data_IF_722069885046
#
_entry.id   IF_722069885046
#
_cell.length_a   1.000
_cell.length_b   1.000
_cell.length_c   1.000
_cell.angle_alpha   90.00
_cell.angle_beta   90.00
_cell.angle_gamma   90.00
#
_symmetry.space_group_name_H-M   'P 1'
#
loop_
_entity.id
_entity.type
_entity.pdbx_description
1 polymer ?
#
# COMPACT_ATOMS: atom_id res chain seq x y z
N UNK A 1 -9.31 -70.85 -1.10
CA UNK A 1 -10.66 -70.40 -0.91
C UNK A 1 -10.96 -69.12 -2.07
N UNK A 2 -11.77 -69.12 -2.95
CA UNK A 2 -12.55 -68.16 -4.07
C UNK A 2 -11.75 -67.77 -4.54
N UNK A 3 -11.96 -67.79 -6.17
CA UNK A 3 -11.72 -67.57 -7.20
C UNK A 3 -12.69 -65.90 -7.62
N UNK A 4 -11.63 -65.06 -8.03
CA UNK A 4 -12.57 -63.91 -9.17
C UNK A 4 -11.59 -63.57 -10.15
N UNK A 5 -11.83 -63.58 -11.06
CA UNK A 5 -11.66 -63.52 -12.78
C UNK A 5 -12.11 -61.85 -13.13
N UNK A 6 -10.77 -61.32 -13.70
CA UNK A 6 -11.71 -60.52 -14.77
C UNK A 6 -9.93 -59.58 -14.92
N UNK A 7 -9.62 -59.08 -16.30
CA UNK A 7 -10.14 -60.00 -17.71
C UNK A 7 -8.72 -59.12 -18.95
N UNK A 8 -8.50 -59.71 -19.55
CA UNK A 8 -7.61 -59.66 -20.34
C UNK A 8 -8.18 -58.91 -22.31
N UNK A 9 -7.79 -58.11 -22.87
CA UNK A 9 -7.84 -57.54 -24.13
C UNK A 9 -7.10 -56.57 -24.76
N UNK A 10 -5.82 -56.96 -24.98
CA UNK A 10 -5.68 -57.09 -26.64
C UNK A 10 -5.74 -56.46 -27.68
N UNK A 11 -5.06 -55.38 -28.03
CA UNK A 11 -4.84 -54.98 -29.21
C UNK A 11 -3.12 -55.36 -29.89
N UNK A 12 -3.14 -56.13 -30.90
CA UNK A 12 -1.96 -55.97 -31.86
C UNK A 12 -2.05 -54.55 -32.67
N UNK A 13 -0.69 -53.76 -33.29
CA UNK A 13 0.21 -54.95 -34.16
C UNK A 13 1.34 -53.83 -34.64
N UNK A 14 2.29 -54.05 -34.74
CA UNK A 14 3.50 -53.36 -36.01
C UNK A 14 3.84 -52.01 -36.50
N UNK A 15 4.91 -51.54 -36.24
CA UNK A 15 6.19 -52.62 -37.05
C UNK A 15 7.36 -51.29 -37.33
N UNK A 16 8.67 -51.75 -37.15
CA UNK A 16 9.67 -50.95 -38.09
C UNK A 16 10.02 -49.41 -37.82
N UNK A 17 11.36 -48.67 -37.27
CA UNK A 17 12.38 -49.29 -38.05
C UNK A 17 13.45 -48.81 -37.15
N UNK A 18 14.94 -49.41 -36.91
CA UNK A 18 16.33 -48.87 -37.12
C UNK A 18 16.88 -47.70 -36.41
N UNK A 19 17.63 -47.26 -35.46
CA UNK A 19 18.98 -47.44 -35.79
C UNK A 19 20.31 -47.68 -34.89
N UNK A 20 21.27 -47.89 -35.04
CA UNK A 20 22.40 -48.20 -33.84
C UNK A 20 23.01 -47.03 -33.45
N UNK A 21 23.54 -47.03 -31.93
CA UNK A 21 24.95 -46.24 -31.76
C UNK A 21 24.91 -46.52 -30.65
N UNK A 22 26.38 -47.22 -29.92
CA UNK A 22 26.95 -47.64 -28.72
C UNK A 22 28.06 -46.65 -28.73
N UNK A 23 28.07 -45.30 -27.06
CA UNK A 23 29.50 -46.23 -26.32
C UNK A 23 29.34 -44.78 -24.90
N UNK A 24 29.59 -45.32 -23.80
CA UNK A 24 30.16 -45.11 -22.76
C UNK A 24 30.37 -43.49 -22.49
N UNK A 25 30.53 -43.06 -21.34
CA UNK A 25 30.68 -42.16 -20.61
C UNK A 25 29.91 -41.81 -19.35
N UNK A 26 30.32 -42.32 -18.10
CA UNK A 26 30.47 -41.69 -16.70
C UNK A 26 30.20 -40.37 -16.59
N UNK A 27 30.05 -39.13 -15.10
CA UNK A 27 29.15 -38.23 -14.76
C UNK A 27 30.14 -36.69 -15.21
N UNK A 28 29.19 -36.20 -14.80
CA UNK A 28 29.90 -34.74 -14.34
C UNK A 28 28.45 -33.77 -13.43
N UNK A 29 28.23 -33.41 -12.41
CA UNK A 29 27.68 -32.59 -11.25
C UNK A 29 27.79 -31.05 -12.11
N UNK A 30 26.49 -30.52 -12.21
CA UNK A 30 26.07 -29.38 -11.98
C UNK A 30 24.41 -29.27 -11.94
N UNK A 31 24.19 -29.32 -10.39
CA UNK A 31 24.41 -28.13 -9.55
C UNK A 31 23.07 -27.34 -9.53
N UNK A 32 22.24 -27.22 -9.05
CA UNK A 32 21.52 -26.26 -8.47
C UNK A 32 20.57 -25.34 -9.79
N UNK A 33 18.77 -25.29 -9.38
CA UNK A 33 17.97 -24.57 -8.77
C UNK A 33 17.00 -25.29 -8.36
N UNK A 34 16.30 -25.52 -7.24
CA UNK A 34 15.48 -26.29 -6.48
C UNK A 34 14.77 -24.54 -6.25
N UNK A 35 13.85 -24.38 -6.65
CA UNK A 35 13.06 -23.63 -6.30
C UNK A 35 12.67 -23.63 -4.51
N UNK A 36 12.64 -23.43 -3.71
CA UNK A 36 12.26 -23.03 -2.58
C UNK A 36 11.32 -22.13 -2.14
N UNK A 37 10.04 -22.77 -2.39
CA UNK A 37 8.74 -22.22 -2.22
C UNK A 37 8.61 -22.52 -0.46
N UNK A 38 9.60 -22.13 0.23
CA UNK A 38 9.12 -22.14 1.94
C UNK A 38 8.80 -21.05 2.78
N UNK A 39 7.94 -20.64 2.94
CA UNK A 39 7.72 -20.43 4.42
C UNK A 39 7.83 -19.33 4.84
N UNK A 40 6.82 -18.23 4.86
CA UNK A 40 6.29 -17.22 6.12
C UNK A 40 4.80 -16.83 5.93
N UNK A 41 4.33 -17.58 5.17
CA UNK A 41 2.76 -17.11 5.78
C UNK A 41 2.02 -17.72 7.12
N UNK A 42 2.87 -17.69 7.93
CA UNK A 42 2.61 -18.11 9.63
C UNK A 42 2.87 -17.20 10.45
N UNK A 43 2.57 -16.36 10.72
CA UNK A 43 2.99 -15.42 12.15
C UNK A 43 1.79 -14.39 12.20
N UNK A 44 0.76 -14.75 11.71
CA UNK A 44 -0.65 -14.24 11.49
C UNK A 44 -1.12 -15.06 13.06
N UNK A 45 -0.55 -14.51 14.72
CA UNK A 45 -1.30 -14.79 15.75
C UNK A 45 -0.88 -14.01 17.29
N UNK A 46 -0.68 -12.87 17.50
CA UNK A 46 -2.25 -12.33 17.96
C UNK A 46 -1.90 -10.64 18.32
N UNK A 47 -3.14 -9.88 17.85
CA UNK A 47 -3.41 -8.56 18.09
C UNK A 47 -2.66 -7.25 17.84
N UNK A 48 -3.34 -6.86 16.68
CA UNK A 48 -2.63 -5.90 16.21
C UNK A 48 -1.66 -5.87 15.19
N UNK A 49 -1.62 -6.89 14.17
CA UNK A 49 -0.93 -5.98 12.80
C UNK A 49 -2.18 -4.82 12.31
N UNK A 50 -2.38 -4.34 12.97
CA UNK A 50 -3.00 -3.04 12.28
C UNK A 50 -1.57 -2.90 10.88
N UNK A 51 -1.50 -2.63 9.50
CA UNK A 51 -1.25 -2.34 8.78
C UNK A 51 -1.29 -0.49 8.87
N UNK A 52 -0.63 -0.26 10.13
CA UNK A 52 -0.41 1.38 10.35
C UNK A 52 0.11 2.11 8.83
N UNK A 53 -0.97 2.05 7.93
CA UNK A 53 -0.77 3.75 7.17
C UNK A 53 -0.14 4.79 7.76
N UNK A 54 0.61 5.20 6.78
CA UNK A 54 0.98 6.97 7.36
C UNK A 54 0.04 7.70 8.06
N UNK A 55 -1.51 7.85 6.93
CA UNK A 55 -2.59 8.10 7.34
C UNK A 55 -3.10 8.06 9.40
N UNK A 56 -2.74 6.91 9.10
CA UNK A 56 -3.60 6.64 10.66
C UNK A 56 -2.59 6.97 11.44
N UNK A 57 -0.92 6.70 11.41
CA UNK A 57 0.03 7.08 12.44
C UNK A 57 -0.09 8.94 12.35
N UNK A 58 -0.54 9.64 11.46
CA UNK A 58 -0.75 11.27 11.55
C UNK A 58 -1.76 11.74 12.28
N UNK A 59 -2.93 10.76 12.23
CA UNK A 59 -4.25 11.01 12.74
C UNK A 59 -4.22 11.17 14.28
N UNK A 60 -3.31 9.58 14.63
CA UNK A 60 -3.11 9.44 16.28
C UNK A 60 -2.10 10.44 16.39
N UNK A 61 -0.95 11.53 16.34
CA UNK A 61 0.08 12.47 16.69
C UNK A 61 -1.12 13.52 16.61
N UNK A 62 -1.72 13.90 15.75
CA UNK A 62 -2.95 14.82 15.61
C UNK A 62 -3.91 14.46 16.82
N UNK A 63 -4.75 13.70 17.01
CA UNK A 63 -5.61 14.03 17.83
C UNK A 63 -5.30 13.34 19.13
N UNK A 64 -4.47 12.36 19.38
CA UNK A 64 -3.95 11.37 20.79
C UNK A 64 -2.78 11.89 21.66
N UNK A 65 -2.04 12.68 20.68
CA UNK A 65 -0.82 12.88 21.06
C UNK A 65 -0.36 14.28 21.51
N UNK A 66 -1.39 15.40 20.07
CA UNK A 66 -1.22 16.63 19.78
C UNK A 66 -0.06 17.10 19.13
N UNK A 67 0.75 16.28 18.85
CA UNK A 67 2.24 16.26 18.49
C UNK A 67 1.86 16.65 16.45
N UNK A 68 2.09 17.96 16.69
CA UNK A 68 1.03 18.82 14.82
C UNK A 68 2.59 18.45 14.32
N UNK A 69 3.80 18.59 14.60
CA UNK A 69 5.05 18.64 13.43
C UNK A 69 5.05 16.98 13.14
N UNK A 70 5.29 16.22 14.02
CA UNK A 70 5.07 14.66 13.84
C UNK A 70 3.88 14.50 12.86
N UNK A 71 2.47 14.79 13.34
CA UNK A 71 1.57 14.49 12.33
C UNK A 71 2.29 14.94 11.23
N UNK A 72 2.52 16.28 10.95
CA UNK A 72 2.47 16.92 9.51
C UNK A 72 3.64 16.02 8.63
N UNK A 73 5.07 15.56 9.46
CA UNK A 73 6.06 14.23 8.48
C UNK A 73 5.00 13.29 8.07
N UNK A 74 4.42 12.63 9.25
CA UNK A 74 3.04 11.46 9.13
C UNK A 74 2.19 11.67 7.47
N UNK A 75 1.38 12.78 7.70
CA UNK A 75 0.46 13.03 6.46
C UNK A 75 1.56 13.49 5.23
N UNK A 76 2.55 14.09 5.17
CA UNK A 76 3.66 14.07 4.05
C UNK A 76 3.74 12.87 3.59
N UNK A 77 4.33 11.92 4.83
CA UNK A 77 4.49 11.12 3.74
C UNK A 77 3.39 10.10 3.09
N UNK A 78 2.37 10.14 3.79
CA UNK A 78 0.89 9.43 3.22
C UNK A 78 0.45 10.38 1.66
N UNK A 79 0.74 11.42 1.67
CA UNK A 79 0.61 12.19 0.33
C UNK A 79 1.33 11.85 -0.59
N UNK A 80 2.44 11.12 -0.42
CA UNK A 80 3.59 10.96 -1.39
C UNK A 80 3.20 9.64 -1.55
N UNK A 81 2.85 7.92 -0.84
CA UNK A 81 3.05 6.96 -1.07
C UNK A 81 1.27 6.54 -1.38
N UNK A 82 0.67 7.51 -0.60
CA UNK A 82 -0.85 6.80 -0.83
C UNK A 82 -1.12 6.32 -2.32
N UNK A 83 -1.83 5.96 -3.35
CA UNK A 83 -2.56 6.26 -4.15
C UNK A 83 -3.98 6.29 -4.68
N UNK A 84 -4.50 6.46 -3.48
CA UNK A 84 -6.12 7.22 -3.10
C UNK A 84 -5.55 8.37 -3.20
N UNK A 85 -6.36 8.90 -4.54
CA UNK A 85 -6.10 10.89 -4.65
C UNK A 85 -7.26 11.50 -3.03
N UNK A 86 -8.37 10.49 -2.83
CA UNK A 86 -9.20 10.89 -2.00
C UNK A 86 -8.56 11.08 -0.44
N UNK A 87 -7.49 9.91 -0.50
CA UNK A 87 -6.76 9.74 1.01
C UNK A 87 -5.56 11.11 0.90
N UNK A 88 -4.98 11.40 -0.25
CA UNK A 88 -3.98 11.91 0.15
C UNK A 88 -4.28 13.30 -0.32
N UNK A 89 -6.14 14.00 -0.12
CA UNK A 89 -6.56 15.14 0.10
C UNK A 89 -6.99 15.28 1.86
N UNK A 90 -7.77 14.07 2.10
CA UNK A 90 -7.73 14.40 3.39
C UNK A 90 -6.29 14.45 4.27
N UNK A 91 -5.03 13.93 3.64
CA UNK A 91 -4.14 14.02 4.52
C UNK A 91 -3.23 15.70 3.85
N UNK A 92 -3.73 16.23 3.23
CA UNK A 92 -2.99 17.63 2.45
C UNK A 92 -4.34 18.28 3.94
N UNK A 93 -5.74 18.27 3.96
CA UNK A 93 -6.02 18.99 4.85
C UNK A 93 -5.70 19.38 6.07
N UNK A 94 -6.17 17.95 6.86
CA UNK A 94 -4.89 17.71 7.91
C UNK A 94 -3.82 18.18 8.48
N UNK A 95 -2.81 17.86 7.65
CA UNK A 95 -1.44 18.73 7.36
C UNK A 95 -1.80 20.35 7.26
N UNK A 96 -2.95 21.02 6.44
CA UNK A 96 -3.15 22.28 6.83
C UNK A 96 -3.75 22.50 8.44
N UNK A 97 -4.54 21.52 9.26
CA UNK A 97 -4.83 21.71 10.24
C UNK A 97 -3.40 21.63 11.33
N UNK A 98 -2.38 21.05 11.16
CA UNK A 98 -1.47 20.58 11.84
C UNK A 98 -0.74 22.05 11.82
N UNK A 99 -0.43 22.48 10.73
CA UNK A 99 0.03 24.33 10.74
C UNK A 99 -0.34 24.97 11.02
N UNK A 100 -2.43 25.20 11.34
CA UNK A 100 -3.04 25.97 11.62
C UNK A 100 -2.78 25.69 13.49
N UNK A 101 -2.51 24.49 14.20
CA UNK A 101 -2.35 24.47 15.41
C UNK A 101 -0.98 24.89 15.69
N UNK A 102 -0.01 25.18 15.11
CA UNK A 102 1.05 25.57 14.84
C UNK A 102 1.38 26.72 15.28
N UNK A 103 0.53 27.74 14.53
CA UNK A 103 0.19 28.87 14.16
C UNK A 103 1.31 29.20 12.70
N UNK A 104 1.77 27.86 12.48
CA UNK A 104 2.06 28.66 10.74
C UNK A 104 1.13 28.92 9.75
N UNK A 105 0.52 29.97 9.89
CA UNK A 105 -0.43 30.18 9.00
C UNK A 105 -0.34 30.71 7.55
N UNK A 106 0.80 30.65 7.23
CA UNK A 106 1.00 30.85 5.77
C UNK A 106 0.91 29.64 5.23
N UNK A 107 1.82 28.78 5.83
CA UNK A 107 2.02 26.99 5.06
C UNK A 107 0.45 26.64 5.07
N UNK A 108 -0.22 27.28 6.21
CA UNK A 108 -1.57 26.48 5.93
C UNK A 108 -2.59 27.20 5.05
N UNK A 109 -2.26 28.11 4.80
CA UNK A 109 -3.29 29.06 3.26
C UNK A 109 -2.55 28.93 2.10
N UNK A 110 -1.33 28.44 2.04
CA UNK A 110 -0.60 27.81 0.79
C UNK A 110 -1.85 26.21 -0.02
N UNK A 111 -1.63 25.40 1.45
CA UNK A 111 -2.16 24.21 1.22
C UNK A 111 -3.88 24.73 1.24
N UNK A 112 -4.33 25.15 1.20
CA UNK A 112 -5.58 25.43 1.40
C UNK A 112 -6.51 25.82 0.35
N UNK A 113 -5.56 26.94 -0.41
CA UNK A 113 -5.94 27.41 -1.76
C UNK A 113 -5.93 27.20 -2.72
N UNK A 114 -4.94 26.16 -2.39
CA UNK A 114 -4.26 24.82 -3.36
C UNK A 114 -5.28 24.11 -3.38
N UNK A 115 -6.05 23.49 -2.81
CA UNK A 115 -7.18 22.56 -2.31
C UNK A 115 -8.62 23.04 -2.99
N UNK A 116 -8.54 24.48 -2.54
CA UNK A 116 -9.97 25.14 -2.84
C UNK A 116 -9.85 25.00 -4.42
N UNK A 117 -9.08 25.61 -5.08
CA UNK A 117 -8.70 25.97 -6.17
C UNK A 117 -8.83 24.59 -7.39
N UNK A 118 -8.22 23.37 -6.80
CA UNK A 118 -7.65 22.39 -7.99
C UNK A 118 -9.17 21.27 -7.29
N UNK A 119 -9.49 21.22 -6.10
CA UNK A 119 -10.33 20.54 -6.00
C UNK A 119 -12.00 21.31 -5.14
N UNK A 120 -12.29 22.57 -5.76
CA UNK A 120 -13.31 22.88 -5.15
C UNK A 120 -14.78 22.41 -5.32
N UNK A 121 -15.20 22.18 -6.07
CA UNK A 121 -16.26 20.80 -6.04
C UNK A 121 -16.07 19.70 -5.33
N UNK A 122 -14.96 19.43 -4.82
CA UNK A 122 -15.00 17.92 -3.75
C UNK A 122 -15.11 18.44 -2.11
N UNK A 123 -15.73 17.80 -1.80
CA UNK A 123 -16.36 18.45 -0.24
C UNK A 123 -15.32 19.23 0.46
N UNK A 124 -13.80 18.31 0.36
CA UNK A 124 -12.94 18.62 1.10
C UNK A 124 -12.18 19.71 0.43
N UNK A 125 -12.12 20.66 -0.67
CA UNK A 125 -11.84 21.60 -1.65
C UNK A 125 -12.96 22.54 -1.15
N UNK A 126 -14.19 22.46 -0.75
CA UNK A 126 -15.36 23.19 -0.25
C UNK A 126 -14.80 23.42 0.89
N UNK A 127 -14.91 22.57 2.21
CA UNK A 127 -14.15 22.79 3.47
C UNK A 127 -12.70 23.60 3.21
N UNK A 128 -11.93 23.18 2.44
CA UNK A 128 -10.77 24.01 2.64
C UNK A 128 -11.32 25.75 2.39
N UNK A 129 -12.02 25.84 1.36
CA UNK A 129 -11.96 27.36 1.15
C UNK A 129 -12.75 27.61 1.75
N UNK A 130 -13.77 27.41 3.01
CA UNK A 130 -14.50 27.90 4.02
C UNK A 130 -13.51 28.36 5.17
N UNK A 131 -12.31 26.84 5.18
CA UNK A 131 -11.43 27.57 6.26
C UNK A 131 -10.72 28.43 5.76
N UNK A 132 -9.85 28.50 4.78
CA UNK A 132 -9.57 29.61 4.13
C UNK A 132 -9.63 31.12 4.72
N UNK A 133 -11.11 30.83 4.33
CA UNK A 133 -12.24 32.45 4.55
C UNK A 133 -12.04 33.10 6.68
N UNK A 134 -12.37 31.54 7.18
CA UNK A 134 -12.24 31.61 8.59
C UNK A 134 -10.50 32.56 8.80
N UNK A 135 -9.72 31.94 8.74
CA UNK A 135 -8.20 32.49 8.76
C UNK A 135 -8.29 33.51 8.54
N UNK A 136 -8.31 33.91 7.30
CA UNK A 136 -8.23 35.53 6.22
C UNK A 136 -8.91 36.57 7.67
N UNK A 137 -9.84 35.91 7.54
CA UNK A 137 -11.21 36.85 9.03
C UNK A 137 -10.15 37.13 10.00
N UNK A 138 -9.20 35.79 10.57
CA UNK A 138 -8.66 36.09 11.89
C UNK A 138 -7.32 36.84 11.66
N UNK A 139 -6.50 36.92 10.65
CA UNK A 139 -5.06 37.59 10.39
C UNK A 139 -5.50 38.81 10.28
N UNK A 140 -6.69 39.87 9.87
CA UNK A 140 -7.04 41.00 9.34
C UNK A 140 -7.54 41.66 10.66
N UNK A 141 -8.09 41.01 11.49
CA UNK A 141 -8.17 41.51 13.02
C UNK A 141 -6.61 41.28 13.69
N UNK A 142 -6.03 40.48 13.49
CA UNK A 142 -4.52 40.59 14.60
C UNK A 142 -3.57 41.44 14.02
N UNK A 143 -3.77 42.50 13.08
CA UNK A 143 -2.48 43.24 12.39
C UNK A 143 -3.67 44.81 12.20
N UNK A 144 -4.77 44.83 13.72
CA UNK A 144 -5.57 46.21 13.49
C UNK A 144 -5.46 46.74 15.26
#
# INVERSE_FOLDING_TARGET
MINFLAERRHALKKSSSDETAKKKSEPKEESKEEVTQEETQTKITGELAILETHLSIADRFYYDEHNYEKAIEEYNLAINEEKDETLKLKANYMMAECHIKLGKYKEAKEILEKMATDFGKHYLGASAKRRLKHLSDYLVIDDK
#
